data_IF_610285661523
#
_entry.id   IF_610285661523
#
_cell.length_a   1.000
_cell.length_b   1.000
_cell.length_c   1.000
_cell.angle_alpha   90.00
_cell.angle_beta   90.00
_cell.angle_gamma   90.00
#
_symmetry.space_group_name_H-M   'P 1'
#
loop_
_entity.id
_entity.type
_entity.pdbx_description
1 polymer ?
#
# COMPACT_ATOMS: atom_id res chain seq x y z
N UNK A 1 -3.71 -54.50 21.64
CA UNK A 1 -3.02 -54.02 20.68
C UNK A 1 -3.85 -53.28 20.21
N UNK A 2 -3.59 -51.98 20.89
CA UNK A 2 -4.13 -50.70 20.60
C UNK A 2 -3.71 -49.59 20.03
N UNK A 3 -3.35 -48.90 18.63
CA UNK A 3 -2.23 -48.54 18.07
C UNK A 3 -2.32 -46.63 18.38
N UNK A 4 -2.68 -46.04 19.75
CA UNK A 4 -3.52 -44.81 19.75
C UNK A 4 -2.21 -44.72 20.89
N UNK A 5 -1.91 -45.30 21.30
CA UNK A 5 -0.45 -44.47 22.53
C UNK A 5 0.87 -44.14 22.01
N UNK A 6 0.50 -42.70 21.54
CA UNK A 6 1.41 -41.94 21.14
C UNK A 6 2.27 -41.20 22.49
N UNK A 7 3.43 -42.41 22.62
CA UNK A 7 4.50 -41.80 23.71
C UNK A 7 4.89 -40.40 23.67
N UNK A 8 4.86 -39.56 24.50
CA UNK A 8 5.36 -37.88 24.60
C UNK A 8 7.48 -37.89 23.52
N UNK A 9 8.03 -39.13 23.97
CA UNK A 9 9.13 -39.32 23.10
C UNK A 9 8.78 -39.43 21.46
N UNK A 10 7.81 -39.88 21.20
CA UNK A 10 8.25 -40.14 19.41
C UNK A 10 7.68 -38.28 18.88
N UNK A 11 7.39 -37.21 19.77
CA UNK A 11 7.44 -35.51 19.81
C UNK A 11 8.64 -35.55 19.32
N UNK A 12 9.63 -35.63 20.07
CA UNK A 12 10.76 -35.67 20.18
C UNK A 12 11.55 -35.83 18.55
N UNK A 13 11.64 -37.01 18.74
CA UNK A 13 12.41 -37.88 17.19
C UNK A 13 11.81 -36.92 16.06
N UNK A 14 10.65 -36.49 15.54
CA UNK A 14 10.59 -35.85 14.60
C UNK A 14 11.09 -34.57 14.30
N UNK A 15 11.44 -33.68 16.03
CA UNK A 15 12.75 -32.42 15.25
C UNK A 15 13.74 -32.84 15.54
N UNK A 16 14.32 -33.80 15.46
CA UNK A 16 15.58 -33.87 15.57
C UNK A 16 16.46 -34.48 14.69
N UNK A 17 16.06 -33.80 13.21
CA UNK A 17 17.08 -33.84 12.04
C UNK A 17 18.16 -32.82 11.76
N UNK A 18 18.24 -32.14 12.72
CA UNK A 18 19.70 -30.90 12.89
C UNK A 18 20.89 -31.87 13.50
N UNK A 19 21.49 -32.03 12.57
CA UNK A 19 23.34 -33.15 12.80
C UNK A 19 24.15 -31.78 13.42
N UNK A 20 23.44 -30.57 13.64
CA UNK A 20 24.12 -29.57 14.03
C UNK A 20 24.75 -29.44 15.70
N UNK A 21 26.14 -29.87 15.62
CA UNK A 21 26.48 -29.77 17.49
C UNK A 21 26.25 -29.15 17.91
N UNK A 22 25.74 -29.06 19.63
CA UNK A 22 25.49 -27.92 20.59
C UNK A 22 26.26 -27.02 20.58
N UNK A 23 26.24 -25.56 20.12
CA UNK A 23 27.07 -24.65 20.26
C UNK A 23 27.95 -24.51 21.71
N UNK A 24 29.37 -24.68 21.09
CA UNK A 24 29.86 -24.70 22.60
C UNK A 24 29.88 -23.11 23.38
N UNK A 25 29.43 -21.94 22.58
CA UNK A 25 29.80 -20.45 23.25
C UNK A 25 28.37 -19.95 23.15
N UNK A 26 27.99 -19.73 24.10
CA UNK A 26 26.38 -18.61 24.04
C UNK A 26 26.60 -17.30 23.25
N UNK A 27 25.48 -17.30 22.12
CA UNK A 27 25.30 -16.38 21.55
C UNK A 27 24.65 -15.11 21.50
N UNK A 28 24.52 -14.32 21.73
CA UNK A 28 23.41 -12.63 22.87
C UNK A 28 22.33 -13.14 20.92
N UNK A 29 21.20 -12.62 21.48
CA UNK A 29 20.02 -13.09 20.81
C UNK A 29 20.12 -11.63 20.17
N UNK A 30 19.39 -11.41 18.88
CA UNK A 30 19.50 -10.55 17.62
C UNK A 30 18.09 -9.96 18.02
N UNK A 31 18.13 -8.66 18.04
CA UNK A 31 16.75 -8.13 18.16
C UNK A 31 16.46 -7.73 16.73
N UNK A 32 15.17 -7.68 16.08
CA UNK A 32 14.05 -7.21 14.98
C UNK A 32 13.15 -6.81 15.33
N UNK A 33 12.86 -5.82 14.38
CA UNK A 33 11.56 -4.66 14.91
C UNK A 33 10.56 -5.62 13.65
N UNK A 34 8.95 -5.40 14.26
CA UNK A 34 8.42 -5.95 13.55
C UNK A 34 7.00 -4.86 13.64
N UNK A 35 5.82 -5.25 12.88
CA UNK A 35 4.84 -3.98 12.55
C UNK A 35 3.75 -5.29 12.81
N UNK A 36 2.48 -4.36 13.32
CA UNK A 36 1.05 -4.97 13.65
C UNK A 36 0.46 -4.83 12.22
N UNK A 37 -0.20 -5.84 11.16
CA UNK A 37 -1.07 -5.68 10.24
C UNK A 37 -2.02 -6.22 10.58
N UNK A 38 -3.26 -5.43 10.19
CA UNK A 38 -4.33 -6.25 10.28
C UNK A 38 -4.98 -6.55 8.59
N UNK A 39 -5.54 -8.08 8.83
CA UNK A 39 -6.13 -8.68 7.72
C UNK A 39 -7.40 -8.71 8.14
N UNK A 40 -8.08 -8.84 7.16
CA UNK A 40 -9.59 -9.03 6.40
C UNK A 40 -10.09 -10.45 7.16
N UNK A 41 -11.40 -10.26 8.00
CA UNK A 41 -11.15 -11.00 9.09
C UNK A 41 -10.93 -10.94 10.49
N UNK A 42 -10.23 -9.70 10.74
CA UNK A 42 -9.87 -9.18 12.23
C UNK A 42 -8.45 -10.51 12.50
N UNK A 43 -8.05 -10.77 11.72
CA UNK A 43 -6.70 -11.39 11.97
C UNK A 43 -5.53 -10.86 12.24
N UNK A 44 -5.00 -10.70 13.12
CA UNK A 44 -3.69 -9.81 13.24
C UNK A 44 -2.75 -10.37 12.97
N UNK A 45 -1.46 -10.20 12.09
CA UNK A 45 -0.36 -10.90 12.06
C UNK A 45 0.97 -9.97 12.53
N UNK A 46 2.04 -10.06 12.62
CA UNK A 46 3.30 -9.44 12.75
C UNK A 46 4.05 -9.33 11.64
N UNK A 47 4.17 -8.79 10.98
CA UNK A 47 5.32 -8.49 9.92
C UNK A 47 6.76 -7.72 9.81
N UNK A 48 8.07 -8.81 9.56
CA UNK A 48 9.30 -8.21 10.25
C UNK A 48 9.25 -6.42 9.10
N UNK A 49 9.85 -5.87 9.63
CA UNK A 49 10.73 -4.76 9.01
C UNK A 49 11.68 -5.05 8.06
N UNK A 50 12.18 -4.55 7.00
CA UNK A 50 12.99 -4.95 6.15
C UNK A 50 14.61 -4.34 7.42
N UNK A 51 15.44 -5.22 7.15
CA UNK A 51 17.00 -5.07 7.21
C UNK A 51 17.11 -3.83 7.76
N UNK A 52 17.30 -3.13 7.00
CA UNK A 52 17.65 -1.62 6.47
C UNK A 52 16.67 -0.51 7.91
N UNK A 53 15.67 -1.26 7.67
CA UNK A 53 14.36 -0.30 8.48
C UNK A 53 14.44 -0.88 10.24
N UNK A 54 14.57 -1.85 10.61
CA UNK A 54 14.90 -2.80 11.70
C UNK A 54 16.39 -2.12 12.31
N UNK A 55 17.65 -1.86 11.45
CA UNK A 55 19.02 -1.59 11.84
C UNK A 55 18.85 0.18 11.99
N UNK A 56 18.07 0.96 11.45
CA UNK A 56 17.61 2.50 11.64
C UNK A 56 16.69 2.28 12.64
N UNK A 57 16.17 1.53 13.36
CA UNK A 57 15.13 1.53 14.49
C UNK A 57 15.37 1.31 15.48
N UNK A 58 16.44 0.15 15.47
CA UNK A 58 17.49 -0.22 16.17
C UNK A 58 18.84 0.38 17.00
N UNK A 59 19.17 1.55 16.00
CA UNK A 59 20.15 1.90 16.23
C UNK A 59 19.93 3.65 16.98
N UNK A 60 18.04 3.79 16.74
CA UNK A 60 18.15 5.04 17.24
C UNK A 60 17.11 4.69 18.65
N UNK A 61 16.75 3.35 18.49
CA UNK A 61 16.27 3.12 20.06
C UNK A 61 17.29 2.97 21.11
N UNK A 62 18.50 2.30 20.60
CA UNK A 62 19.62 2.10 21.71
C UNK A 62 20.90 3.61 21.50
N UNK A 63 20.53 4.63 21.15
CA UNK A 63 20.96 5.57 21.24
C UNK A 63 20.17 6.53 22.09
N UNK A 64 21.64 7.27 22.80
CA UNK A 64 20.82 8.37 24.09
C UNK A 64 20.42 9.93 23.50
N UNK A 65 19.63 9.46 22.44
CA UNK A 65 19.24 10.73 21.77
C UNK A 65 17.52 11.14 22.78
N UNK A 66 17.06 12.23 22.82
CA UNK A 66 16.16 12.77 23.40
C UNK A 66 14.61 11.94 23.05
N UNK A 67 13.71 11.20 23.85
CA UNK A 67 12.09 10.53 23.01
C UNK A 67 11.61 11.01 21.77
N UNK A 68 11.59 12.88 21.96
CA UNK A 68 10.84 13.37 21.24
C UNK A 68 11.54 13.21 19.83
N UNK A 69 13.10 12.54 19.12
CA UNK A 69 13.95 12.74 18.29
C UNK A 69 13.98 11.11 17.83
N UNK A 70 13.42 10.02 18.61
CA UNK A 70 13.08 8.93 18.26
C UNK A 70 12.13 8.32 17.25
N UNK A 71 12.18 9.00 16.12
CA UNK A 71 10.71 9.06 15.22
C UNK A 71 11.98 8.82 14.20
N UNK A 72 11.67 7.58 13.41
CA UNK A 72 12.31 6.83 12.13
C UNK A 72 11.26 6.85 10.95
N UNK A 73 11.92 7.54 9.82
CA UNK A 73 11.09 7.32 8.74
C UNK A 73 11.43 5.63 8.40
N UNK A 74 10.54 4.74 7.72
CA UNK A 74 10.39 3.47 7.45
C UNK A 74 9.69 3.27 6.27
N UNK A 75 9.90 2.51 5.77
CA UNK A 75 9.28 1.37 4.24
C UNK A 75 9.31 2.68 3.27
N UNK A 76 11.32 3.13 2.93
CA UNK A 76 10.60 4.18 1.94
C UNK A 76 10.68 5.93 2.43
N UNK A 77 10.02 5.72 3.60
CA UNK A 77 9.47 6.90 4.48
C UNK A 77 8.04 7.17 4.17
N UNK A 78 7.54 6.11 3.76
CA UNK A 78 5.77 6.50 3.95
C UNK A 78 5.03 6.29 5.06
N UNK A 79 6.47 5.63 6.27
CA UNK A 79 5.60 5.52 7.55
C UNK A 79 6.65 6.46 8.61
N UNK A 80 6.35 6.72 9.33
CA UNK A 80 6.80 6.97 10.72
C UNK A 80 6.65 6.18 11.67
N UNK A 81 7.70 5.44 12.52
CA UNK A 81 7.48 5.02 14.01
C UNK A 81 8.20 5.70 14.31
N UNK A 82 7.02 6.07 15.84
CA UNK A 82 7.82 6.61 17.08
C UNK A 82 8.34 5.86 17.52
N UNK A 83 9.46 5.73 17.88
CA UNK A 83 10.02 4.14 18.70
C UNK A 83 9.30 4.36 20.07
N UNK A 84 9.38 5.34 21.04
CA UNK A 84 8.75 5.28 22.59
C UNK A 84 7.35 5.03 22.49
N UNK A 85 6.21 5.75 21.84
CA UNK A 85 5.15 4.84 21.83
C UNK A 85 4.77 3.82 21.62
N UNK A 86 5.91 3.34 20.44
CA UNK A 86 5.47 2.00 19.95
C UNK A 86 4.41 2.02 18.66
N UNK A 87 4.27 3.24 18.22
CA UNK A 87 3.40 3.47 17.14
C UNK A 87 4.20 3.40 15.47
N UNK A 88 3.20 2.76 14.65
CA UNK A 88 3.39 3.49 13.13
C UNK A 88 2.50 4.30 12.97
N UNK A 89 2.56 5.35 12.13
CA UNK A 89 1.85 6.35 11.29
C UNK A 89 2.49 6.57 9.89
N UNK A 90 1.66 6.23 8.73
CA UNK A 90 1.28 7.00 7.51
C UNK A 90 1.59 8.26 7.56
N UNK A 91 2.65 8.64 6.51
CA UNK A 91 3.04 9.50 6.05
C UNK A 91 2.09 10.33 5.08
N UNK A 92 1.70 10.00 4.16
CA UNK A 92 1.16 10.58 3.07
C UNK A 92 -0.29 10.52 2.90
N UNK A 93 -0.79 9.47 3.35
CA UNK A 93 -1.86 9.41 3.45
C UNK A 93 -2.96 9.48 4.90
N UNK A 94 -4.20 9.48 4.96
CA UNK A 94 -4.44 9.13 6.16
C UNK A 94 -5.05 7.57 6.59
N UNK A 95 -4.38 7.35 7.42
CA UNK A 95 -4.78 5.87 7.54
C UNK A 95 -4.56 5.27 9.28
N UNK A 96 -4.71 3.89 9.76
CA UNK A 96 -5.24 3.41 11.08
C UNK A 96 -3.44 3.59 11.51
N UNK A 97 -3.23 4.03 12.32
CA UNK A 97 -1.85 3.89 13.96
C UNK A 97 -2.03 2.47 14.37
N UNK A 98 -0.62 1.72 13.84
CA UNK A 98 -0.35 0.28 13.60
C UNK A 98 0.87 0.66 14.68
N UNK A 99 0.66 -0.72 15.57
CA UNK A 99 1.91 -0.96 16.54
C UNK A 99 3.21 -1.47 15.94
N UNK A 100 4.18 -1.11 16.82
CA UNK A 100 5.28 -1.69 15.95
C UNK A 100 5.99 -2.43 17.52
N UNK A 101 6.89 -3.56 17.03
CA UNK A 101 7.59 -4.28 18.45
C UNK A 101 8.56 -4.38 18.38
N UNK A 102 10.00 -4.15 19.12
CA UNK A 102 11.42 -5.21 18.76
C UNK A 102 11.10 -6.64 19.64
N UNK A 103 11.61 -7.30 18.98
CA UNK A 103 11.13 -8.78 19.55
C UNK A 103 12.83 -9.82 19.10
N UNK A 104 12.57 -10.62 19.87
CA UNK A 104 13.73 -11.43 19.42
C UNK A 104 13.19 -12.89 19.38
N UNK A 105 11.99 -13.00 20.55
CA UNK A 105 11.29 -14.80 21.66
C UNK A 105 9.88 -14.87 20.00
N UNK A 106 9.94 -15.35 19.87
CA UNK A 106 8.21 -16.39 18.80
C UNK A 106 7.30 -17.64 19.53
N UNK A 107 6.46 -17.01 19.13
CA UNK A 107 5.30 -18.13 19.10
C UNK A 107 4.79 -18.44 18.00
N UNK A 108 4.09 -19.40 17.63
CA UNK A 108 3.16 -20.09 17.05
C UNK A 108 1.51 -19.72 17.55
N UNK A 109 0.51 -19.45 16.92
CA UNK A 109 -0.07 -18.94 17.41
C UNK A 109 -1.22 -20.70 16.98
N UNK A 110 -2.59 -20.29 17.85
CA UNK A 110 -3.57 -21.51 17.76
C UNK A 110 -4.10 -22.28 16.38
N UNK A 111 -3.94 -20.99 15.55
CA UNK A 111 -4.79 -20.60 14.60
C UNK A 111 -4.11 -20.22 13.47
N UNK A 112 -2.93 -19.52 13.59
CA UNK A 112 -1.87 -19.09 12.49
C UNK A 112 -0.82 -20.00 12.48
N UNK A 113 -0.73 -20.10 11.39
CA UNK A 113 0.66 -21.11 10.85
C UNK A 113 2.13 -20.40 11.14
N UNK A 114 1.99 -18.39 11.02
CA UNK A 114 2.57 -17.35 11.55
C UNK A 114 3.16 -17.47 13.02
N UNK A 115 4.46 -17.21 12.90
CA UNK A 115 5.23 -16.69 14.00
C UNK A 115 4.48 -15.04 14.60
N UNK A 116 4.20 -15.12 15.90
CA UNK A 116 3.84 -13.90 16.50
C UNK A 116 4.89 -13.46 17.72
N UNK A 117 5.77 -12.25 17.75
CA UNK A 117 6.54 -11.99 18.70
C UNK A 117 6.03 -12.00 20.15
N UNK A 118 6.72 -12.82 21.31
CA UNK A 118 5.99 -12.01 22.49
C UNK A 118 6.26 -10.33 22.89
N UNK A 119 5.55 -10.35 23.86
CA UNK A 119 6.01 -9.08 24.35
C UNK A 119 7.51 -8.84 24.72
N UNK A 120 7.70 -7.43 24.92
CA UNK A 120 9.21 -6.95 25.42
C UNK A 120 9.63 -7.46 26.66
N UNK A 121 9.18 -7.32 27.30
CA UNK A 121 9.30 -8.15 28.98
C UNK A 121 9.29 -9.80 28.72
N UNK A 122 8.09 -10.13 28.64
CA UNK A 122 8.30 -11.45 28.14
C UNK A 122 9.59 -12.29 27.26
N UNK A 123 10.01 -11.47 26.34
CA UNK A 123 10.65 -11.73 25.71
C UNK A 123 12.21 -12.01 26.27
N UNK A 124 12.54 -10.61 26.86
CA UNK A 124 13.60 -10.19 27.86
C UNK A 124 13.57 -11.28 29.02
N UNK A 125 12.75 -11.85 29.78
CA UNK A 125 12.95 -12.33 31.12
C UNK A 125 13.12 -13.89 29.91
N UNK A 126 12.60 -14.34 29.08
CA UNK A 126 12.81 -15.83 28.04
C UNK A 126 14.27 -15.69 28.23
N UNK A 127 15.43 -14.58 27.59
CA UNK A 127 16.22 -14.35 27.07
C UNK A 127 17.04 -14.62 28.35
N UNK A 128 16.49 -14.01 29.41
CA UNK A 128 17.78 -14.12 30.91
C UNK A 128 17.70 -15.58 31.36
N UNK A 129 16.10 -16.30 31.35
CA UNK A 129 16.32 -17.56 31.57
C UNK A 129 17.22 -18.62 30.67
N UNK A 130 16.83 -18.09 29.32
CA UNK A 130 17.43 -19.25 28.26
C UNK A 130 18.96 -19.20 28.48
N UNK A 131 19.53 -17.94 28.73
CA UNK A 131 20.95 -17.41 28.55
C UNK A 131 21.44 -18.53 30.10
N UNK A 132 20.80 -18.19 31.49
CA UNK A 132 20.98 -19.21 32.69
C UNK A 132 21.10 -20.65 32.10
N UNK A 133 20.14 -21.10 31.76
CA UNK A 133 20.29 -22.44 31.24
C UNK A 133 21.16 -22.74 30.30
N UNK A 134 21.47 -21.90 29.69
CA UNK A 134 22.93 -22.18 28.45
C UNK A 134 24.13 -22.72 29.11
N UNK A 135 24.44 -21.60 30.38
CA UNK A 135 25.69 -21.14 30.67
C UNK A 135 26.10 -22.11 31.78
N UNK A 136 24.77 -23.19 32.48
CA UNK A 136 24.63 -23.66 33.56
C UNK A 136 24.54 -25.09 33.16
N UNK A 137 24.33 -25.22 31.52
CA UNK A 137 23.79 -26.65 31.20
C UNK A 137 22.83 -27.44 31.87
N UNK A 138 21.69 -26.20 32.56
CA UNK A 138 20.84 -26.51 33.01
C UNK A 138 19.59 -26.64 32.32
N UNK A 139 18.81 -27.54 31.88
CA UNK A 139 17.57 -27.82 30.58
C UNK A 139 16.42 -28.47 31.70
N UNK A 140 15.53 -28.43 30.46
CA UNK A 140 13.91 -28.58 31.46
C UNK A 140 13.94 -27.63 32.20
N UNK A 141 14.18 -26.36 31.78
CA UNK A 141 13.74 -25.31 32.83
C UNK A 141 11.89 -24.85 32.45
N UNK A 142 11.26 -24.64 33.62
CA UNK A 142 10.17 -24.16 33.21
C UNK A 142 9.33 -22.82 33.67
N UNK A 143 8.83 -22.60 32.57
CA UNK A 143 8.64 -20.48 32.84
C UNK A 143 7.30 -20.54 32.81
N UNK A 144 6.51 -20.08 33.54
CA UNK A 144 5.30 -19.66 33.87
C UNK A 144 5.28 -18.42 33.29
N UNK A 145 4.27 -18.16 32.52
CA UNK A 145 4.00 -16.13 32.16
C UNK A 145 2.48 -16.36 32.29
N UNK A 146 2.53 -14.44 32.66
CA UNK A 146 1.36 -14.06 33.30
C UNK A 146 -0.08 -14.82 32.74
N UNK A 147 -0.04 -15.29 31.96
CA UNK A 147 -1.23 -15.66 31.27
C UNK A 147 -1.35 -17.15 31.78
N UNK A 148 -0.39 -17.62 32.31
CA UNK A 148 -0.89 -18.57 32.89
C UNK A 148 -0.41 -20.27 31.72
N UNK A 149 0.75 -19.71 30.72
CA UNK A 149 1.25 -20.95 29.33
C UNK A 149 2.34 -20.84 30.03
N UNK A 150 3.16 -22.18 29.95
CA UNK A 150 3.93 -22.74 30.25
C UNK A 150 5.14 -23.15 29.18
N UNK A 151 6.30 -22.71 29.83
CA UNK A 151 7.39 -22.29 28.57
C UNK A 151 8.80 -23.40 28.85
N UNK A 152 8.66 -24.45 28.26
CA UNK A 152 9.75 -25.65 28.53
C UNK A 152 10.45 -25.39 27.85
N UNK A 153 12.25 -25.02 28.23
CA UNK A 153 13.36 -25.18 27.78
C UNK A 153 14.46 -26.41 27.95
N UNK A 154 13.79 -27.39 26.83
CA UNK A 154 14.21 -29.02 26.54
C UNK A 154 15.88 -28.77 26.30
N UNK A 155 16.11 -27.98 25.28
CA UNK A 155 17.95 -27.68 25.15
C UNK A 155 18.03 -26.60 24.84
N UNK A 156 19.08 -26.47 23.88
CA UNK A 156 19.22 -25.03 23.13
C UNK A 156 18.12 -24.59 21.82
N UNK A 157 17.89 -25.43 21.44
CA UNK A 157 17.05 -26.12 20.18
C UNK A 157 15.34 -26.28 20.11
N UNK A 158 15.21 -26.95 21.62
CA UNK A 158 14.11 -27.24 22.11
C UNK A 158 13.03 -26.40 22.34
N UNK A 159 12.39 -25.48 22.41
CA UNK A 159 11.41 -24.66 23.30
C UNK A 159 9.71 -24.94 22.71
N UNK A 160 9.47 -25.61 23.67
CA UNK A 160 8.18 -25.34 24.11
C UNK A 160 6.75 -24.91 24.52
N UNK A 161 5.62 -24.23 24.45
CA UNK A 161 4.86 -23.76 24.94
C UNK A 161 3.65 -24.84 24.89
N UNK A 162 3.29 -24.71 26.38
CA UNK A 162 2.06 -25.66 27.07
C UNK A 162 0.94 -24.37 27.14
N UNK A 163 0.19 -24.43 26.58
CA UNK A 163 -1.14 -23.53 26.87
C UNK A 163 -1.84 -23.67 28.39
N UNK A 164 -2.57 -23.20 29.22
CA UNK A 164 -3.31 -23.84 30.67
C UNK A 164 -3.78 -24.72 30.45
N UNK A 165 -4.20 -25.59 30.91
CA UNK A 165 -4.55 -26.64 30.83
C UNK A 165 -6.33 -26.14 31.41
N UNK A 166 -7.41 -26.85 30.51
CA UNK A 166 -9.00 -26.04 31.29
C UNK A 166 -8.90 -26.96 32.64
N UNK A 167 -9.57 -25.69 33.28
CA UNK A 167 -10.33 -26.15 34.84
C UNK A 167 -11.14 -27.85 34.55
N UNK A 168 -11.31 -28.68 35.62
CA UNK A 168 -12.37 -29.50 35.71
C UNK A 168 -13.78 -28.76 35.32
N UNK A 169 -14.09 -27.66 35.44
CA UNK A 169 -15.85 -27.65 35.65
C UNK A 169 -16.42 -28.14 34.21
N UNK A 170 -15.93 -28.12 33.23
CA UNK A 170 -16.29 -27.79 31.97
C UNK A 170 -16.73 -29.68 31.54
N UNK A 171 -17.01 -30.37 31.85
CA UNK A 171 -17.05 -31.68 32.04
C UNK A 171 -18.21 -32.45 30.70
N UNK A 172 -18.16 -31.66 29.64
CA UNK A 172 -18.94 -31.93 29.01
C UNK A 172 -18.87 -31.33 27.07
N UNK A 173 -17.82 -32.03 27.01
CA UNK A 173 -16.97 -32.69 25.72
C UNK A 173 -15.90 -32.96 25.48
N UNK A 174 -15.65 -34.24 24.93
CA UNK A 174 -14.66 -34.81 24.01
C UNK A 174 -12.92 -34.07 24.11
N UNK A 175 -11.53 -35.03 24.82
CA UNK A 175 -10.62 -35.52 24.34
C UNK A 175 -9.84 -33.65 23.40
N UNK A 176 -10.24 -32.74 24.12
CA UNK A 176 -9.34 -31.79 23.79
C UNK A 176 -7.81 -31.15 24.34
N UNK A 177 -7.37 -32.66 23.60
CA UNK A 177 -5.60 -32.79 24.21
C UNK A 177 -5.31 -31.23 23.61
N UNK A 178 -5.07 -30.62 24.78
CA UNK A 178 -3.75 -28.87 24.69
C UNK A 178 -2.66 -29.75 24.03
N UNK A 179 -2.53 -29.51 22.56
CA UNK A 179 -1.11 -29.52 21.95
C UNK A 179 -0.33 -28.16 21.99
N UNK A 180 0.92 -28.89 22.54
CA UNK A 180 2.08 -28.32 22.65
C UNK A 180 2.45 -27.78 20.92
N UNK A 181 2.89 -26.47 21.73
CA UNK A 181 3.60 -25.04 20.69
C UNK A 181 4.91 -25.17 20.52
N UNK A 182 5.51 -24.21 19.10
CA UNK A 182 6.64 -24.43 18.97
C UNK A 182 6.95 -22.72 19.76
N UNK A 183 8.24 -22.63 20.32
CA UNK A 183 8.17 -21.21 20.92
C UNK A 183 10.25 -21.69 20.22
N UNK A 184 9.86 -20.17 19.28
CA UNK A 184 10.94 -19.38 18.86
C UNK A 184 12.35 -18.77 18.92
N UNK A 185 13.59 -18.81 19.35
CA UNK A 185 14.55 -17.75 19.46
C UNK A 185 15.22 -17.36 18.33
N UNK A 186 15.39 -16.51 18.55
CA UNK A 186 15.82 -15.03 17.02
C UNK A 186 15.07 -15.41 15.92
N UNK A 187 15.24 -14.50 14.83
CA UNK A 187 14.63 -14.22 13.79
C UNK A 187 15.33 -15.05 12.31
N UNK A 188 15.94 -16.30 12.40
CA UNK A 188 16.99 -17.46 11.37
C UNK A 188 16.20 -18.14 10.72
N UNK A 189 14.40 -18.20 11.19
CA UNK A 189 13.34 -19.22 10.11
C UNK A 189 12.57 -17.80 9.38
N UNK A 190 12.44 -16.22 9.54
CA UNK A 190 11.67 -15.32 8.70
C UNK A 190 12.89 -15.01 7.43
N UNK A 191 11.43 -14.97 6.67
CA UNK A 191 11.99 -14.26 5.37
C UNK A 191 12.50 -12.83 5.57
N UNK A 192 13.51 -12.24 5.69
CA UNK A 192 13.69 -10.76 5.94
C UNK A 192 13.75 -10.06 4.51
N UNK A 193 13.09 -9.14 3.94
CA UNK A 193 14.11 -8.02 2.91
C UNK A 193 14.83 -7.12 3.64
N UNK A 194 16.00 -7.20 2.20
CA UNK A 194 17.02 -5.71 2.47
C UNK A 194 16.46 -4.54 2.31
N UNK A 195 15.03 -4.13 1.96
CA UNK A 195 14.72 -3.10 1.85
C UNK A 195 15.03 -2.46 0.70
N UNK A 196 13.98 -1.10 0.20
CA UNK A 196 14.11 -0.74 -0.58
C UNK A 196 15.28 0.13 -1.26
N UNK A 197 15.80 0.73 -1.92
CA UNK A 197 17.01 1.82 -1.95
C UNK A 197 16.53 3.02 -1.76
N UNK A 198 17.00 3.73 -0.65
CA UNK A 198 16.87 5.57 -0.38
C UNK A 198 16.57 6.45 -1.51
N UNK A 199 17.40 6.57 -2.31
CA UNK A 199 17.63 7.20 -3.43
C UNK A 199 15.95 6.93 -4.37
N UNK A 200 15.33 7.67 -4.89
CA UNK A 200 13.84 7.54 -5.50
C UNK A 200 14.10 8.80 -7.04
N UNK A 201 14.13 8.30 -7.77
CA UNK A 201 14.58 8.67 -9.33
C UNK A 201 13.46 9.34 -10.20
N UNK A 202 12.20 9.25 -9.49
CA UNK A 202 10.64 8.97 -10.50
C UNK A 202 9.79 8.91 -9.51
N UNK A 203 8.84 10.03 -9.26
CA UNK A 203 7.48 9.75 -8.70
C UNK A 203 6.46 9.69 -9.36
N UNK A 204 5.42 8.75 -8.93
CA UNK A 204 4.31 8.59 -9.68
C UNK A 204 2.85 9.13 -8.61
N UNK A 205 2.24 9.85 -8.63
CA UNK A 205 1.35 10.32 -8.41
C UNK A 205 -0.29 9.43 -8.71
N UNK A 206 -0.74 8.62 -8.22
CA UNK A 206 -1.85 7.60 -8.15
C UNK A 206 -2.84 8.08 -8.08
N UNK A 207 -4.10 8.70 -9.47
CA UNK A 207 -5.62 9.02 -8.62
C UNK A 207 -6.14 8.13 -8.97
N UNK A 208 -6.58 7.48 -8.12
CA UNK A 208 -8.13 6.24 -8.29
C UNK A 208 -9.16 6.95 -8.68
N UNK A 209 -10.07 6.33 -9.09
CA UNK A 209 -10.80 6.01 -9.80
C UNK A 209 -11.98 5.32 -9.04
N UNK A 210 -12.80 6.09 -7.96
CA UNK A 210 -14.58 5.72 -7.58
C UNK A 210 -14.12 4.61 -6.25
N UNK A 211 -14.97 4.95 -5.34
CA UNK A 211 -14.89 4.31 -3.80
C UNK A 211 -13.56 4.20 -3.20
N UNK A 212 -13.58 3.43 -1.91
CA UNK A 212 -12.75 3.34 -0.82
C UNK A 212 -12.09 2.18 -1.44
N UNK A 213 -12.33 1.69 -2.37
CA UNK A 213 -11.88 0.07 -2.85
C UNK A 213 -11.64 0.44 -4.47
N UNK A 214 -10.68 -0.21 -4.69
CA UNK A 214 -9.83 0.02 -6.44
C UNK A 214 -9.71 -0.88 -7.10
N UNK A 215 -10.13 -2.15 -6.50
CA UNK A 215 -10.58 -3.61 -7.57
C UNK A 215 -11.19 -4.15 -7.09
N UNK A 216 -11.45 -5.65 -7.61
CA UNK A 216 -12.77 -6.31 -8.02
C UNK A 216 -12.58 -7.54 -6.22
N UNK A 217 -11.25 -7.17 -5.81
CA UNK A 217 -10.36 -7.79 -3.99
C UNK A 217 -10.72 -6.93 -3.44
N UNK A 218 -11.92 -5.68 -3.29
CA UNK A 218 -12.15 -4.43 -2.64
C UNK A 218 -10.89 -4.36 -1.71
N UNK A 219 -9.60 -4.09 -2.54
CA UNK A 219 -8.58 -3.44 -1.86
C UNK A 219 -8.78 -1.67 -1.87
N UNK A 220 -7.97 -1.16 -0.82
CA UNK A 220 -7.85 0.46 -0.56
C UNK A 220 -6.50 0.59 -2.00
N UNK A 221 -6.52 1.82 -2.17
CA UNK A 221 -5.84 2.23 -3.11
C UNK A 221 -4.19 2.23 -2.65
N UNK A 222 -4.12 2.39 -1.36
CA UNK A 222 -2.93 2.02 -0.55
C UNK A 222 -1.88 0.46 -0.98
N UNK A 223 -3.38 -0.35 -0.76
CA UNK A 223 -2.77 -1.81 -1.02
C UNK A 223 -2.54 -2.07 -2.67
N UNK A 224 -3.23 -1.36 -3.49
CA UNK A 224 -2.88 -1.12 -4.83
C UNK A 224 -1.55 -0.65 -5.13
N UNK A 225 -1.40 0.52 -4.28
CA UNK A 225 0.06 1.32 -4.85
C UNK A 225 0.94 0.53 -4.15
N UNK A 226 1.16 0.15 -3.27
CA UNK A 226 1.99 -0.86 -2.19
C UNK A 226 2.21 -2.41 -3.43
N UNK A 227 1.29 -2.98 -4.09
CA UNK A 227 1.68 -4.30 -5.18
C UNK A 227 2.46 -3.01 -6.89
N UNK A 228 2.03 -2.31 -6.94
CA UNK A 228 2.64 -1.60 -7.93
C UNK A 228 4.04 -0.76 -7.61
N UNK A 229 4.63 -0.99 -6.80
CA UNK A 229 5.81 -0.49 -5.85
C UNK A 229 6.48 -1.89 -5.81
N UNK A 230 5.81 -2.71 -4.89
CA UNK A 230 6.54 -3.78 -5.58
C UNK A 230 6.88 -4.53 -6.66
N UNK A 231 5.84 -4.44 -7.91
CA UNK A 231 6.10 -5.00 -8.84
C UNK A 231 7.49 -4.16 -9.68
N UNK A 232 7.10 -2.84 -9.84
CA UNK A 232 8.30 -1.61 -10.42
C UNK A 232 9.68 -1.83 -9.88
N UNK A 233 9.99 -2.05 -8.79
CA UNK A 233 11.15 -2.02 -7.71
C UNK A 233 11.45 -3.53 -7.93
N UNK A 234 10.65 -4.78 -8.77
CA UNK A 234 11.28 -5.90 -8.76
C UNK A 234 11.41 -5.86 -10.15
N UNK A 235 11.36 -5.38 -11.43
CA UNK A 235 11.39 -4.89 -12.22
C UNK A 235 12.38 -4.43 -12.49
N UNK A 236 12.83 -3.41 -12.24
CA UNK A 236 14.08 -2.77 -11.96
C UNK A 236 15.19 -3.51 -11.28
N UNK A 237 14.92 -4.05 -10.71
CA UNK A 237 16.06 -4.82 -10.17
C UNK A 237 16.54 -5.83 -10.84
N UNK A 238 15.47 -6.27 -11.94
CA UNK A 238 15.83 -7.98 -12.42
C UNK A 238 16.19 -7.40 -13.43
N UNK A 239 16.01 -6.21 -14.48
CA UNK A 239 16.13 -5.64 -16.10
C UNK A 239 17.16 -4.97 -16.08
N UNK A 240 17.49 -3.84 -14.78
CA UNK A 240 18.37 -2.72 -15.01
C UNK A 240 19.30 -3.07 -13.75
N UNK A 241 19.70 -4.65 -13.64
CA UNK A 241 20.76 -5.09 -12.51
C UNK A 241 22.27 -4.37 -12.05
N UNK A 242 22.33 -4.14 -13.67
CA UNK A 242 24.12 -3.28 -13.58
C UNK A 242 23.70 -1.92 -13.03
N UNK A 243 22.66 -1.16 -13.62
CA UNK A 243 22.43 0.32 -13.35
C UNK A 243 21.80 0.60 -12.02
N UNK A 244 21.41 -1.02 -10.99
CA UNK A 244 21.38 -0.78 -9.91
C UNK A 244 22.64 -0.92 -9.20
N UNK A 245 23.59 -1.63 -9.35
CA UNK A 245 24.66 -2.33 -8.50
C UNK A 245 25.91 -0.91 -8.53
N UNK A 246 25.45 0.03 -9.95
CA UNK A 246 26.45 1.09 -10.49
C UNK A 246 25.24 2.44 -9.80
N UNK A 247 24.23 2.36 -8.73
CA UNK A 247 23.75 3.40 -8.10
C UNK A 247 22.96 4.47 -9.21
N UNK A 248 22.96 3.82 -10.41
CA UNK A 248 22.27 4.82 -11.63
C UNK A 248 20.51 4.78 -11.59
N UNK A 249 20.29 3.62 -11.18
CA UNK A 249 18.70 3.12 -10.89
C UNK A 249 18.28 2.65 -9.88
N UNK A 250 17.31 3.36 -9.53
CA UNK A 250 17.02 2.94 -7.66
C UNK A 250 15.91 2.80 -7.66
N UNK A 251 14.92 3.35 -7.50
CA UNK A 251 13.29 3.20 -7.41
C UNK A 251 12.55 4.54 -8.15
N UNK A 252 11.58 3.84 -8.48
CA UNK A 252 10.41 4.72 -8.54
C UNK A 252 8.86 4.83 -7.26
N UNK A 253 8.70 6.03 -6.72
CA UNK A 253 7.87 5.85 -5.92
C UNK A 253 6.86 5.96 -6.09
N UNK A 254 5.58 5.66 -5.96
CA UNK A 254 4.42 5.75 -5.94
C UNK A 254 3.27 5.76 -5.04
N UNK A 255 2.60 7.03 -5.22
CA UNK A 255 1.84 7.97 -4.03
C UNK A 255 0.35 7.74 -4.50
N UNK A 256 -0.55 7.27 -3.45
CA UNK A 256 -1.82 7.10 -3.62
C UNK A 256 -2.33 8.72 -3.37
N UNK A 257 -2.94 9.34 -3.85
CA UNK A 257 -3.88 11.27 -3.80
C UNK A 257 -5.37 10.42 -3.55
N UNK A 258 -5.60 10.26 -2.53
CA UNK A 258 -6.83 9.84 -1.83
C UNK A 258 -7.81 11.05 -1.45
N UNK A 259 -9.32 11.20 -2.31
CA UNK A 259 -9.82 12.34 -1.89
C UNK A 259 -10.92 11.75 -2.34
N UNK A 260 -11.72 10.93 -2.05
CA UNK A 260 -13.34 9.84 -1.90
C UNK A 260 -13.70 10.36 -0.71
N UNK A 261 -12.86 9.76 -0.06
CA UNK A 261 -13.37 10.41 1.85
C UNK A 261 -13.55 11.73 2.31
N UNK A 262 -13.27 12.93 1.82
CA UNK A 262 -13.47 14.32 1.61
C UNK A 262 -14.64 14.40 0.95
N UNK A 263 -15.35 13.66 -0.10
CA UNK A 263 -16.84 13.37 -0.63
C UNK A 263 -17.40 13.36 0.06
N UNK A 264 -17.37 11.71 0.22
CA UNK A 264 -18.42 10.70 1.35
C UNK A 264 -18.07 11.12 2.63
N UNK A 265 -17.55 12.29 3.25
CA UNK A 265 -17.79 12.41 4.73
C UNK A 265 -19.06 12.32 5.21
N UNK A 266 -19.51 11.85 6.94
CA UNK A 266 -20.36 12.15 7.66
C UNK A 266 -21.07 13.81 6.82
N UNK A 267 -20.47 14.50 7.21
CA UNK A 267 -21.02 16.24 6.75
C UNK A 267 -21.81 15.75 5.35
N UNK A 268 -21.39 15.57 4.69
CA UNK A 268 -22.19 15.54 3.11
C UNK A 268 -23.71 14.83 3.03
N UNK A 269 -23.20 13.84 4.05
CA UNK A 269 -24.73 13.37 3.90
C UNK A 269 -25.14 12.44 2.45
N UNK A 270 -24.52 12.26 1.63
CA UNK A 270 -24.12 11.74 0.46
C UNK A 270 -24.62 10.08 0.62
N UNK A 271 -24.42 9.28 1.21
CA UNK A 271 -23.67 8.42 1.46
C UNK A 271 -25.16 7.63 2.04
N UNK A 272 -25.96 8.39 3.03
CA UNK A 272 -26.81 8.15 3.64
C UNK A 272 -28.21 8.18 2.85
N UNK A 273 -28.45 9.23 1.58
CA UNK A 273 -29.26 9.44 1.08
C UNK A 273 -28.99 8.34 -0.31
N UNK A 274 -27.90 7.95 -0.75
CA UNK A 274 -27.97 6.96 -1.48
C UNK A 274 -28.38 5.44 -1.21
N UNK A 275 -27.61 5.14 -0.05
CA UNK A 275 -28.19 4.00 0.72
C UNK A 275 -29.76 3.84 0.61
N UNK A 276 -30.07 5.24 1.10
CA UNK A 276 -31.53 5.59 1.05
C UNK A 276 -32.37 5.05 0.04
N UNK A 277 -32.16 5.80 -0.89
CA UNK A 277 -33.15 5.23 -2.50
C UNK A 277 -32.69 3.64 -3.65
N UNK A 278 -31.14 3.32 -2.54
CA UNK A 278 -30.59 2.16 -3.58
C UNK A 278 -31.95 1.14 -2.75
N UNK A 279 -32.54 0.85 -4.03
CA UNK A 279 -33.37 -0.86 -3.74
C UNK A 279 -32.70 -1.69 -3.56
N UNK A 280 -33.18 -3.26 -2.84
CA UNK A 280 -32.19 -4.27 -1.95
C UNK A 280 -31.98 -5.32 -3.31
N UNK A 281 -33.11 -5.17 -4.12
CA UNK A 281 -32.96 -5.98 -5.59
C UNK A 281 -31.83 -5.74 -6.53
N UNK A 282 -30.96 -6.84 -6.99
CA UNK A 282 -29.89 -7.04 -7.75
C UNK A 282 -28.90 -6.43 -7.48
N UNK A 283 -28.79 -6.67 -6.07
CA UNK A 283 -27.14 -6.29 -5.19
C UNK A 283 -26.02 -6.13 -6.10
N UNK A 284 -25.35 -7.15 -6.78
CA UNK A 284 -24.09 -6.58 -7.25
C UNK A 284 -24.38 -5.94 -8.59
N UNK A 285 -25.20 -5.75 -9.09
CA UNK A 285 -25.48 -4.54 -10.26
C UNK A 285 -25.57 -3.52 -9.58
N UNK A 286 -26.01 -2.99 -8.79
CA UNK A 286 -26.40 -2.30 -7.83
C UNK A 286 -24.90 -1.40 -7.50
N UNK A 287 -24.56 -2.43 -6.81
CA UNK A 287 -22.99 -2.13 -6.44
C UNK A 287 -22.04 -1.59 -7.26
N UNK A 288 -21.77 -2.30 -8.14
CA UNK A 288 -21.22 -1.67 -9.72
C UNK A 288 -22.00 0.02 -10.40
N UNK A 289 -23.26 -0.34 -9.77
CA UNK A 289 -24.01 0.94 -10.08
C UNK A 289 -23.15 2.22 -9.27
N UNK A 290 -23.51 1.91 -7.76
CA UNK A 290 -23.46 2.82 -7.32
C UNK A 290 -21.64 2.94 -7.11
N UNK A 291 -20.73 1.88 -7.03
CA UNK A 291 -19.38 2.05 -7.10
C UNK A 291 -18.85 2.48 -8.37
N UNK A 292 -19.66 2.61 -9.67
CA UNK A 292 -18.91 3.20 -10.71
C UNK A 292 -19.49 4.51 -11.65
N UNK A 293 -20.90 4.21 -11.49
CA UNK A 293 -21.75 4.97 -12.42
C UNK A 293 -21.93 6.41 -11.92
N UNK A 294 -22.10 6.26 -10.25
CA UNK A 294 -22.40 7.41 -9.31
C UNK A 294 -21.64 8.34 -9.49
N UNK A 295 -20.32 8.45 -9.58
CA UNK A 295 -19.43 8.56 -9.36
C UNK A 295 -19.13 9.55 -10.59
N UNK A 296 -19.20 8.99 -11.81
CA UNK A 296 -18.95 9.48 -12.77
C UNK A 296 -20.16 10.63 -12.77
N UNK A 297 -21.71 10.32 -12.50
CA UNK A 297 -22.72 11.43 -12.25
C UNK A 297 -22.26 12.45 -11.31
N UNK A 298 -21.63 12.03 -10.11
CA UNK A 298 -21.51 13.22 -9.71
C UNK A 298 -20.17 14.21 -10.36
N UNK A 299 -19.25 13.85 -11.20
CA UNK A 299 -18.36 14.51 -11.28
C UNK A 299 -18.83 15.54 -13.11
N UNK A 300 -20.42 15.00 -13.26
CA UNK A 300 -20.60 15.57 -14.03
C UNK A 300 -21.75 16.87 -13.99
N UNK A 301 -21.76 16.36 -12.21
CA UNK A 301 -22.32 17.96 -11.48
C UNK A 301 -21.48 18.52 -11.27
N UNK A 302 -21.74 20.36 -11.45
CA UNK A 302 -21.12 21.38 -11.40
C UNK A 302 -20.29 21.69 -10.16
N UNK A 303 -21.32 21.37 -8.74
CA UNK A 303 -21.18 21.09 -7.46
C UNK A 303 -20.05 20.50 -7.37
N UNK A 304 -20.25 19.06 -7.15
CA UNK A 304 -19.64 17.92 -7.20
C UNK A 304 -17.66 18.02 -8.01
N UNK A 305 -18.27 18.37 -8.98
CA UNK A 305 -17.16 18.26 -9.97
C UNK A 305 -15.74 19.41 -9.40
N UNK A 306 -16.56 20.64 -9.00
CA UNK A 306 -16.01 21.87 -7.90
C UNK A 306 -15.05 21.71 -7.42
N UNK A 307 -15.63 20.53 -6.16
CA UNK A 307 -15.16 19.73 -5.17
C UNK A 307 -13.98 19.04 -5.10
N UNK A 308 -14.14 18.20 -6.31
CA UNK A 308 -13.68 16.62 -6.71
C UNK A 308 -12.09 17.53 -7.36
N UNK A 309 -11.95 18.34 -7.93
CA UNK A 309 -11.19 18.67 -8.99
C UNK A 309 -10.15 19.54 -7.77
N UNK A 310 -10.99 20.42 -6.93
CA UNK A 310 -10.28 21.28 -6.01
C UNK A 310 -9.20 20.19 -4.76
N UNK A 311 -10.08 19.34 -4.25
CA UNK A 311 -9.74 18.18 -3.34
C UNK A 311 -8.24 17.68 -4.27
N UNK A 312 -8.27 17.21 -5.38
CA UNK A 312 -7.15 16.48 -6.07
C UNK A 312 -6.30 17.01 -6.48
N UNK A 313 -6.41 18.46 -6.63
CA UNK A 313 -5.19 19.69 -7.43
C UNK A 313 -4.41 19.91 -5.70
N UNK A 314 -5.44 20.18 -4.81
CA UNK A 314 -5.20 20.04 -3.50
C UNK A 314 -3.91 19.52 -2.99
N UNK A 315 -4.39 18.55 -2.93
CA UNK A 315 -4.18 16.81 -2.71
C UNK A 315 -2.45 16.72 -3.20
N UNK A 316 -2.67 16.47 -4.57
CA UNK A 316 -2.25 16.27 -5.40
C UNK A 316 -0.53 17.77 -5.00
N UNK A 317 -0.60 18.61 -4.84
CA UNK A 317 0.27 19.54 -4.88
C UNK A 317 0.98 19.45 -2.80
N UNK A 318 0.00 19.10 -1.91
CA UNK A 318 0.39 19.17 -0.45
C UNK A 318 1.07 18.24 -0.32
N UNK A 319 0.84 16.25 -1.29
CA UNK A 319 1.54 15.27 -1.11
C UNK A 319 3.28 15.67 -1.84
N UNK A 320 2.85 16.19 -2.97
CA UNK A 320 4.43 16.39 -3.44
C UNK A 320 5.20 17.29 -2.63
N UNK A 321 4.79 18.68 -2.01
CA UNK A 321 5.30 19.75 -1.37
C UNK A 321 6.22 18.52 0.48
N UNK A 322 5.07 17.80 0.96
CA UNK A 322 5.46 17.13 1.70
C UNK A 322 6.65 16.49 1.54
N UNK A 323 6.35 15.25 0.31
CA UNK A 323 7.77 14.38 -0.43
C UNK A 323 8.91 15.58 -0.72
N UNK A 324 8.57 16.85 -0.77
CA UNK A 324 10.37 17.24 -1.16
C UNK A 324 10.71 17.97 -0.07
N UNK A 325 9.91 18.16 0.98
CA UNK A 325 10.87 18.59 2.23
C UNK A 325 11.30 17.50 3.29
N UNK A 326 10.76 16.33 2.79
CA UNK A 326 11.21 15.15 3.35
C UNK A 326 12.35 14.66 2.92
N UNK A 327 12.98 14.81 1.54
CA UNK A 327 13.73 14.38 0.75
C UNK A 327 13.80 15.56 -0.40
N UNK A 328 14.54 16.51 0.76
CA UNK A 328 15.36 17.52 0.10
C UNK A 328 16.22 17.40 -1.41
N UNK A 329 16.79 16.32 -1.41
CA UNK A 329 18.03 15.75 -2.51
C UNK A 329 17.23 15.27 -3.40
N UNK A 330 15.86 15.18 -3.62
CA UNK A 330 15.18 14.64 -4.77
C UNK A 330 15.16 16.01 -5.75
N UNK A 331 15.79 15.37 -7.42
CA UNK A 331 15.88 15.78 -8.62
C UNK A 331 15.06 14.97 -9.65
N UNK A 332 14.38 13.88 -9.18
CA UNK A 332 13.64 13.02 -9.89
C UNK A 332 12.67 13.66 -10.85
N UNK A 333 11.70 12.82 -11.65
CA UNK A 333 10.84 13.24 -12.49
C UNK A 333 9.77 13.18 -11.52
N UNK A 334 8.56 13.82 -11.78
CA UNK A 334 7.15 13.04 -11.01
C UNK A 334 6.01 13.07 -12.64
N UNK A 335 4.82 12.00 -12.42
CA UNK A 335 4.23 11.67 -13.67
C UNK A 335 2.73 11.34 -12.58
N UNK A 336 1.73 11.50 -13.62
CA UNK A 336 0.31 11.14 -12.82
C UNK A 336 -0.22 10.06 -13.45
N UNK A 337 -0.24 9.11 -12.70
CA UNK A 337 -1.16 8.07 -12.99
C UNK A 337 -3.05 7.69 -12.68
N UNK A 338 -3.40 7.83 -13.34
CA UNK A 338 -5.36 7.61 -13.64
C UNK A 338 -5.87 6.62 -13.59
N UNK A 339 -6.48 6.03 -12.58
CA UNK A 339 -7.66 4.85 -13.46
C UNK A 339 -8.86 5.38 -12.84
N UNK A 340 -9.54 5.00 -14.04
CA UNK A 340 -11.07 4.93 -14.11
C UNK A 340 -11.34 6.70 -13.88
N UNK A 341 -12.13 7.22 -13.57
CA UNK A 341 -12.46 8.20 -13.07
C UNK A 341 -11.39 9.33 -13.06
N UNK A 342 -10.24 8.85 -11.90
CA UNK A 342 -9.32 9.57 -11.50
C UNK A 342 -8.20 10.05 -12.94
N UNK A 343 -8.31 9.17 -14.27
CA UNK A 343 -8.02 9.44 -15.59
C UNK A 343 -8.74 10.80 -15.89
N UNK A 344 -10.00 10.99 -15.99
CA UNK A 344 -10.17 12.06 -16.05
C UNK A 344 -10.28 13.26 -15.69
N UNK A 345 -10.40 13.04 -14.17
CA UNK A 345 -10.26 14.15 -13.20
C UNK A 345 -8.82 14.99 -13.59
N UNK A 346 -7.31 13.98 -13.82
CA UNK A 346 -6.30 14.71 -14.07
C UNK A 346 -6.46 14.88 -15.34
N UNK A 347 -7.07 14.49 -16.23
CA UNK A 347 -7.27 14.84 -17.61
C UNK A 347 -7.72 16.60 -17.53
N UNK A 348 -8.80 16.63 -17.16
CA UNK A 348 -9.30 17.58 -17.20
C UNK A 348 -8.82 18.91 -16.28
N UNK A 349 -7.44 18.61 -15.17
CA UNK A 349 -6.66 19.41 -14.24
C UNK A 349 -5.72 19.67 -15.25
N UNK A 350 -5.23 18.83 -15.98
CA UNK A 350 -3.87 19.08 -16.91
C UNK A 350 -4.52 19.82 -18.12
N UNK A 351 -5.39 19.80 -18.67
CA UNK A 351 -5.99 20.57 -19.73
C UNK A 351 -6.19 21.93 -19.50
N UNK A 352 -6.50 22.57 -17.99
CA UNK A 352 -6.62 23.90 -17.52
C UNK A 352 -5.60 24.32 -16.87
N UNK A 353 -3.85 23.48 -16.87
CA UNK A 353 -3.25 24.49 -16.25
C UNK A 353 -2.80 25.46 -17.03
N UNK A 354 -1.86 26.80 -16.88
CA UNK A 354 -1.00 27.86 -17.33
C UNK A 354 0.27 27.45 -18.16
N UNK A 355 0.47 27.25 -19.16
CA UNK A 355 2.02 27.42 -19.58
C UNK A 355 2.88 28.11 -18.68
N UNK A 356 4.23 28.27 -18.58
CA UNK A 356 5.13 29.02 -17.68
C UNK A 356 5.33 30.24 -18.29
N UNK A 357 4.74 30.12 -19.53
CA UNK A 357 5.17 31.71 -21.11
C UNK A 357 4.78 32.26 -20.90
N UNK A 358 3.25 32.88 -20.55
CA UNK A 358 2.56 33.86 -20.98
C UNK A 358 2.54 34.80 -19.76
N UNK A 359 4.55 35.54 -19.76
CA UNK A 359 3.95 36.81 -19.03
C UNK A 359 5.15 37.39 -20.72
N UNK A 360 4.35 38.08 -21.47
CA UNK A 360 4.21 39.72 -22.50
C UNK A 360 3.33 39.64 -22.94
N UNK A 361 3.00 40.92 -22.94
CA UNK A 361 2.18 41.63 -23.72
C UNK A 361 2.41 41.88 -25.28
N UNK A 362 1.36 40.62 -25.77
CA UNK A 362 0.94 40.74 -27.13
C UNK A 362 0.39 40.10 -28.22
N UNK A 363 -0.75 40.13 -28.83
CA UNK A 363 -1.24 39.70 -29.24
C UNK A 363 -2.29 37.91 -29.04
N UNK A 364 -3.69 38.23 -28.82
CA UNK A 364 -5.29 38.00 -28.84
C UNK A 364 -4.50 36.26 -29.61
N UNK A 365 -4.20 35.15 -29.62
CA UNK A 365 -4.08 34.09 -30.40
C UNK A 365 -5.18 32.87 -30.31
N UNK A 366 -5.88 33.02 -30.99
CA UNK A 366 -7.63 31.97 -30.40
C UNK A 366 -7.11 30.78 -30.20
N UNK A 367 -6.17 29.97 -29.40
CA UNK A 367 -6.05 28.76 -29.33
C UNK A 367 -6.23 28.45 -27.75
N UNK A 368 -5.80 29.08 -27.31
CA UNK A 368 -6.45 28.73 -25.98
C UNK A 368 -7.94 29.18 -25.58
N UNK A 369 -9.17 28.98 -26.46
CA UNK A 369 -9.64 29.13 -26.08
C UNK A 369 -10.87 28.19 -26.89
N UNK A 370 -10.18 27.19 -27.06
CA UNK A 370 -11.57 26.12 -27.90
C UNK A 370 -11.67 25.26 -27.04
N UNK A 371 -10.65 24.73 -25.63
CA UNK A 371 -11.10 24.04 -24.66
C UNK A 371 -12.10 24.40 -23.82
N UNK A 372 -11.51 26.05 -22.96
CA UNK A 372 -12.06 26.47 -22.09
C UNK A 372 -13.19 27.56 -22.70
N UNK A 373 -13.17 27.74 -23.97
CA UNK A 373 -14.71 28.02 -24.36
C UNK A 373 -15.35 27.30 -24.83
N UNK A 374 -15.35 26.20 -24.68
CA UNK A 374 -16.51 24.91 -25.40
C UNK A 374 -17.31 24.49 -23.68
N UNK A 375 -16.34 24.81 -22.94
CA UNK A 375 -17.10 24.26 -21.82
C UNK A 375 -17.98 25.42 -21.10
N UNK A 376 -17.65 26.84 -21.31
CA UNK A 376 -18.93 27.66 -21.30
C UNK A 376 -19.81 27.74 -22.06
N UNK A 377 -19.96 26.89 -23.51
CA UNK A 377 -21.11 27.18 -24.20
C UNK A 377 -22.45 26.24 -23.92
N UNK A 378 -22.68 25.02 -23.27
CA UNK A 378 -23.45 24.52 -23.36
C UNK A 378 -24.85 24.78 -21.96
N UNK A 379 -25.65 26.30 -22.48
CA UNK A 379 -26.63 26.84 -21.99
C UNK A 379 -27.32 25.97 -20.29
N UNK A 380 -26.54 26.66 -19.32
CA UNK A 380 -27.83 27.03 -18.28
C UNK A 380 -26.60 27.34 -17.13
N UNK A 381 -27.05 28.78 -16.64
CA UNK A 381 -26.21 29.81 -15.86
C UNK A 381 -25.14 29.51 -15.56
N UNK A 382 -23.84 29.28 -15.79
CA UNK A 382 -22.27 28.84 -16.11
C UNK A 382 -21.70 28.75 -14.66
N UNK A 383 -21.63 27.81 -13.49
CA UNK A 383 -20.74 27.19 -12.60
C UNK A 383 -19.17 27.37 -13.17
N UNK A 384 -18.59 28.49 -13.89
CA UNK A 384 -17.28 28.12 -14.17
C UNK A 384 -16.66 27.41 -12.82
N UNK A 385 -16.17 26.16 -13.42
CA UNK A 385 -14.98 25.50 -12.71
C UNK A 385 -14.02 26.31 -12.71
N UNK A 386 -13.43 26.45 -11.32
CA UNK A 386 -11.79 26.60 -11.05
C UNK A 386 -11.19 25.46 -10.90
N UNK A 387 -10.00 25.42 -11.66
CA UNK A 387 -8.96 23.72 -11.68
C UNK A 387 -7.66 24.57 -11.04
N UNK A 388 -7.68 24.08 -9.55
CA UNK A 388 -6.08 24.24 -9.27
C UNK A 388 -4.64 24.14 -9.91
N UNK A 389 -3.82 25.18 -9.91
CA UNK A 389 -2.97 24.77 -10.44
C UNK A 389 -1.67 23.95 -9.67
N UNK A 390 -0.80 23.04 -10.15
CA UNK A 390 -0.02 22.32 -9.87
C UNK A 390 1.53 22.70 -9.40
N UNK A 391 2.04 22.50 -8.73
CA UNK A 391 3.13 22.84 -8.31
C UNK A 391 4.30 22.65 -8.61
N UNK A 392 4.65 21.60 -9.76
CA UNK A 392 5.39 20.53 -10.42
C UNK A 392 4.46 20.84 -11.70
N UNK A 393 5.51 19.75 -13.02
CA UNK A 393 4.99 19.63 -14.26
C UNK A 393 5.37 18.28 -14.35
N UNK A 394 4.08 17.28 -14.51
CA UNK A 394 4.11 16.51 -14.90
C UNK A 394 5.21 15.79 -16.30
N UNK A 395 6.04 15.01 -15.85
CA UNK A 395 6.43 14.42 -17.08
C UNK A 395 5.62 13.61 -18.18
N UNK A 396 4.43 12.71 -17.49
CA UNK A 396 3.66 12.17 -18.09
C UNK A 396 2.29 11.55 -17.40
N UNK A 397 1.30 11.54 -18.33
CA UNK A 397 -0.13 11.08 -17.69
C UNK A 397 -0.23 9.68 -18.11
N UNK A 398 -0.55 8.79 -17.33
CA UNK A 398 -0.72 7.31 -17.55
C UNK A 398 -2.29 7.13 -17.28
N UNK A 399 -3.68 7.66 -18.04
CA UNK A 399 -4.64 7.00 -18.08
C UNK A 399 -5.06 5.44 -18.16
N UNK A 400 -5.32 4.95 -17.08
CA UNK A 400 -5.70 3.59 -16.93
C UNK A 400 -7.40 3.29 -17.10
N UNK A 401 -7.38 2.55 -18.30
CA UNK A 401 -8.89 2.10 -18.08
C UNK A 401 -9.72 3.09 -17.97
N UNK A 402 -9.66 4.31 -18.77
CA UNK A 402 -10.00 5.81 -18.34
C UNK A 402 -11.29 5.86 -19.32
N UNK A 403 -12.24 7.16 -19.05
CA UNK A 403 -13.09 7.20 -19.50
C UNK A 403 -13.18 8.52 -20.64
N UNK A 404 -12.51 8.85 -20.59
CA UNK A 404 -12.14 10.44 -20.92
C UNK A 404 -12.30 10.43 -22.72
N UNK A 405 -12.50 9.43 -23.76
CA UNK A 405 -13.09 9.15 -24.80
C UNK A 405 -14.30 9.55 -25.04
N UNK A 406 -15.55 9.00 -24.07
CA UNK A 406 -16.74 9.03 -23.89
C UNK A 406 -17.14 10.56 -23.09
N UNK A 407 -16.38 10.97 -22.22
CA UNK A 407 -16.75 12.25 -21.70
C UNK A 407 -16.36 13.44 -23.03
N UNK A 408 -15.15 13.38 -23.50
CA UNK A 408 -15.42 14.41 -24.54
C UNK A 408 -16.60 14.41 -25.30
N UNK A 409 -16.63 13.26 -25.83
CA UNK A 409 -17.95 13.18 -26.82
C UNK A 409 -19.44 14.02 -26.29
N UNK A 410 -19.60 13.39 -25.04
CA UNK A 410 -20.83 13.60 -23.83
C UNK A 410 -20.99 14.88 -23.90
N UNK A 411 -19.64 15.77 -23.59
CA UNK A 411 -19.46 17.37 -23.25
C UNK A 411 -19.55 17.94 -24.66
N UNK A 412 -19.87 17.25 -25.89
CA UNK A 412 -20.06 18.11 -27.60
C UNK A 412 -18.95 18.41 -28.25
N UNK A 413 -17.19 17.48 -27.74
CA UNK A 413 -16.55 17.44 -27.80
C UNK A 413 -16.13 16.50 -29.27
N UNK A 414 -16.21 17.08 -30.73
CA UNK A 414 -16.29 16.25 -31.66
C UNK A 414 -14.76 16.12 -31.85
N UNK A 415 -13.88 16.61 -31.56
CA UNK A 415 -12.83 16.33 -31.86
C UNK A 415 -11.77 16.98 -31.09
N UNK A 416 -10.79 16.45 -30.71
CA UNK A 416 -9.60 17.16 -30.15
C UNK A 416 -8.51 17.92 -31.18
N UNK A 417 -8.10 17.47 -32.06
CA UNK A 417 -7.07 18.11 -33.21
C UNK A 417 -5.88 17.23 -33.03
N UNK A 418 -5.54 17.37 -34.11
CA UNK A 418 -3.69 16.66 -34.26
C UNK A 418 -2.89 17.70 -33.45
N UNK A 419 -3.09 19.34 -33.27
CA UNK A 419 -2.50 20.00 -32.28
C UNK A 419 -2.76 19.75 -30.93
N UNK A 420 -3.49 18.69 -30.74
CA UNK A 420 -3.93 18.45 -29.63
C UNK A 420 -2.16 18.47 -28.21
N UNK A 421 -2.28 18.89 -27.57
CA UNK A 421 -1.17 18.96 -26.43
C UNK A 421 -2.21 19.33 -25.18
N UNK A 422 -1.24 18.54 -23.79
CA UNK A 422 -1.56 19.10 -22.34
C UNK A 422 -0.81 20.34 -22.37
N UNK A 423 -0.85 21.59 -21.87
CA UNK A 423 -0.17 22.79 -21.34
C UNK A 423 1.08 22.43 -20.08
N UNK A 424 0.93 21.94 -19.95
CA UNK A 424 1.99 21.42 -19.07
C UNK A 424 3.05 19.87 -18.84
N UNK A 425 2.26 19.11 -19.76
CA UNK A 425 2.48 17.72 -19.66
C UNK A 425 2.86 17.56 -20.82
N UNK A 426 4.25 16.77 -21.62
CA UNK A 426 4.68 16.65 -22.48
C UNK A 426 3.86 15.11 -22.94
N UNK A 427 3.76 13.90 -21.59
CA UNK A 427 3.07 12.87 -22.84
C UNK A 427 2.34 12.31 -21.99
N UNK A 428 1.29 11.77 -23.03
CA UNK A 428 0.00 11.54 -22.62
C UNK A 428 -0.24 9.88 -23.04
N UNK A 429 -0.74 8.91 -22.24
CA UNK A 429 -0.92 7.56 -22.36
C UNK A 429 -2.38 6.83 -21.97
N UNK A 430 -2.74 6.44 -22.72
CA UNK A 430 -4.30 6.45 -22.71
C UNK A 430 -4.35 4.65 -22.73
N UNK A 431 -4.12 3.86 -21.40
CA UNK A 431 -3.82 2.66 -21.28
C UNK A 431 -5.68 1.94 -21.31
N UNK A 432 -5.79 1.24 -21.45
CA UNK A 432 -6.81 0.29 -21.62
C UNK A 432 -6.47 -1.38 -21.64
N UNK A 433 -7.69 -2.22 -20.72
CA UNK A 433 -8.03 -3.63 -21.38
C UNK A 433 -9.09 -3.46 -22.45
N UNK A 434 -9.11 -4.58 -22.97
CA UNK A 434 -9.90 -4.52 -24.30
C UNK A 434 -11.66 -4.89 -23.57
N UNK A 435 -11.69 -5.47 -22.41
CA UNK A 435 -12.47 -6.07 -21.56
C UNK A 435 -12.70 -5.10 -20.67
N UNK A 436 -12.24 -4.08 -20.29
CA UNK A 436 -12.63 -2.90 -19.14
C UNK A 436 -13.95 -2.13 -19.63
N UNK A 437 -15.33 -2.46 -19.17
CA UNK A 437 -16.59 -1.93 -19.48
C UNK A 437 -16.86 0.01 -19.86
N UNK A 438 -15.23 0.28 -18.86
CA UNK A 438 -15.34 1.75 -18.90
C UNK A 438 -14.18 2.40 -19.67
N UNK A 439 -13.40 1.65 -20.26
CA UNK A 439 -12.22 2.28 -21.07
C UNK A 439 -12.79 2.62 -22.49
N UNK A 440 -12.38 3.76 -22.84
CA UNK A 440 -12.54 4.55 -24.16
C UNK A 440 -11.59 4.91 -25.03
N UNK A 441 -11.25 4.57 -25.92
CA UNK A 441 -10.42 5.20 -27.32
C UNK A 441 -10.47 7.14 -27.73
N UNK A 442 -9.17 7.46 -27.44
CA UNK A 442 -9.34 8.92 -27.76
C UNK A 442 -8.79 9.13 -29.39
N UNK A 443 -8.01 7.98 -29.86
CA UNK A 443 -7.34 8.30 -31.19
C UNK A 443 -8.47 9.34 -32.12
N UNK A 444 -9.73 8.60 -32.37
CA UNK A 444 -10.50 8.74 -33.40
C UNK A 444 -11.09 10.32 -32.95
N UNK A 445 -10.86 10.78 -31.90
CA UNK A 445 -10.91 12.66 -31.41
C UNK A 445 -9.92 13.24 -31.98
N UNK A 446 -8.93 12.62 -32.10
CA UNK A 446 -7.38 13.85 -32.26
C UNK A 446 -7.24 13.68 -33.88
N UNK A 447 -7.60 12.36 -34.73
CA UNK A 447 -7.42 12.42 -36.21
C UNK A 447 -8.95 10.75 -36.33
N UNK A 448 -9.80 11.22 -37.08
CA UNK A 448 -10.95 10.66 -37.03
C UNK A 448 -10.44 9.50 -38.03
N UNK A 449 -9.24 9.57 -38.79
CA UNK A 449 -8.81 8.23 -39.46
C UNK A 449 -8.15 6.87 -38.51
N UNK A 450 -8.03 7.28 -37.69
CA UNK A 450 -6.87 6.49 -36.61
C UNK A 450 -8.25 5.62 -35.87
N UNK A 451 -9.43 5.35 -36.33
CA UNK A 451 -10.73 4.68 -35.57
C UNK A 451 -10.79 3.40 -35.74
N UNK A 452 -9.56 2.80 -36.52
CA UNK A 452 -9.16 1.37 -36.83
C UNK A 452 -8.00 1.09 -36.89
N UNK A 453 -7.46 2.15 -35.96
CA UNK A 453 -5.82 1.74 -35.80
C UNK A 453 -6.23 0.84 -34.76
N UNK A 454 -5.00 -0.04 -34.54
CA UNK A 454 -5.26 -1.11 -33.76
C UNK A 454 -4.11 -0.54 -32.30
N UNK A 455 -5.47 -0.88 -31.28
CA UNK A 455 -4.33 -0.37 -29.96
C UNK A 455 -2.29 -1.21 -30.07
N UNK A 456 -1.88 -0.50 -29.56
CA UNK A 456 -0.11 -1.17 -29.43
C UNK A 456 -0.21 -1.87 -28.08
N UNK A 457 -0.23 -2.76 -28.30
CA UNK A 457 0.12 -3.87 -27.22
C UNK A 457 1.87 -3.77 -26.29
N UNK A 458 0.90 -3.51 -25.09
CA UNK A 458 2.57 -2.82 -23.99
C UNK A 458 3.09 -4.45 -23.81
N UNK A 459 4.10 -4.75 -24.17
CA UNK A 459 5.03 -5.93 -23.98
C UNK A 459 4.95 -6.36 -22.55
N UNK A 460 4.53 -7.23 -22.46
CA UNK A 460 4.54 -8.01 -21.56
C UNK A 460 6.03 -9.03 -21.56
N UNK A 461 6.89 -9.35 -20.06
CA UNK A 461 8.04 -9.92 -19.97
C UNK A 461 7.44 -11.13 -19.61
N UNK A 462 8.17 -12.39 -20.13
CA UNK A 462 8.32 -13.89 -20.27
C UNK A 462 8.80 -13.92 -18.18
N UNK A 463 7.50 -14.57 -17.53
CA UNK A 463 7.43 -14.57 -16.57
C UNK A 463 6.92 -14.21 -15.31
N UNK A 464 5.42 -13.87 -15.92
CA UNK A 464 4.09 -13.31 -15.57
C UNK A 464 3.95 -12.18 -14.44
N UNK A 465 5.17 -11.91 -14.12
CA UNK A 465 4.61 -10.71 -13.07
C UNK A 465 3.77 -9.67 -13.96
N UNK A 466 2.67 -9.72 -13.38
CA UNK A 466 1.67 -8.80 -14.04
C UNK A 466 0.94 -7.59 -13.29
N UNK A 467 0.94 -6.16 -13.70
CA UNK A 467 0.16 -5.30 -13.01
C UNK A 467 -1.24 -5.75 -13.09
N UNK A 468 -2.25 -5.96 -11.93
CA UNK A 468 -3.41 -5.84 -12.00
C UNK A 468 -4.24 -4.38 -12.04
N UNK A 469 -4.79 -3.56 -12.59
CA UNK A 469 -5.39 -2.42 -12.08
C UNK A 469 -7.09 -3.22 -12.96
N UNK A 470 -8.03 -3.50 -12.59
CA UNK A 470 -9.18 -3.68 -12.90
C UNK A 470 -9.92 -4.75 -13.25
N UNK A 471 -10.75 -5.45 -13.49
CA UNK A 471 -11.68 -6.40 -13.27
C UNK A 471 -11.05 -7.15 -14.60
N UNK A 472 -11.00 -8.73 -13.90
CA UNK A 472 -11.15 -10.19 -15.28
C UNK A 472 -12.81 -10.19 -14.63
#
# INVERSE_FOLDING_TARGET
MDPDTVDPETFMMNGAQSNETAPETYEPVQHHWFYRKEIKNSKEIWLPFSQRDSDALEAKYISDLPEEEKIVATEGGRFDVDIPKRIRNPVYWKGDITNVRRCSWFYKGSTTAKYSPYEEDIATNLEAEYRKCFENNQWHKRIELPNKDLIVLHSYDVLVLFPPSMSADDWSNAQSQVRPRVVRRGVEEFEIDEGEPEKVDHILFMVHGIGSVCDLKFRTVEEVVDEFRNISLQLIRTHYQSSCQNGISNRVEVLPISWHDELHSEDTGIDKILRSITLESISRLRDFTNDTLLDILFYTSPKYCQKIVSTVGQELNRIYELFKSRNPTFKGGVSLGGHSLGSLILFDLLAHQQSPIEDDSTSQTSKDRRISHMYGAMNTGIVRIHYPQLSFQPAALFAMGSPIGMFMTVRGLDSLGEDFALPTCEAFFNIFHPYDPVAYRIESLINPNLANLKPMLIPHHKGRKRMHLGKN
#
